data_IF_194800076538
#
_entry.id   IF_194800076538
#
_cell.length_a   1.000
_cell.length_b   1.000
_cell.length_c   1.000
_cell.angle_alpha   90.00
_cell.angle_beta   90.00
_cell.angle_gamma   90.00
#
_symmetry.space_group_name_H-M   'P 1'
#
loop_
_entity.id
_entity.type
_entity.pdbx_description
1 polymer ?
#
# COMPACT_ATOMS: atom_id res chain seq x y z
N UNK A 1 23.28 90.68 -0.93
CA UNK A 1 23.71 89.50 -0.25
C UNK A 1 22.59 89.60 0.99
N UNK A 2 21.99 88.62 0.74
CA UNK A 2 21.14 87.74 2.22
C UNK A 2 20.28 86.85 1.99
N UNK A 3 20.01 86.04 2.99
CA UNK A 3 20.12 84.50 2.10
C UNK A 3 19.17 83.84 1.82
N UNK A 4 19.24 82.47 1.11
CA UNK A 4 18.23 80.96 0.98
C UNK A 4 17.54 80.81 1.81
N UNK A 5 16.15 80.91 2.44
CA UNK A 5 15.69 79.75 3.33
C UNK A 5 14.95 79.06 2.39
N UNK A 6 15.17 77.52 1.99
CA UNK A 6 14.09 76.01 1.59
C UNK A 6 13.31 76.12 2.57
N UNK A 7 12.12 76.05 2.19
CA UNK A 7 10.85 75.46 2.70
C UNK A 7 10.76 73.94 2.26
N UNK A 8 10.35 72.85 2.58
CA UNK A 8 10.62 71.41 2.33
C UNK A 8 8.51 71.93 2.40
N UNK A 9 8.42 71.06 1.55
CA UNK A 9 7.02 70.69 0.84
C UNK A 9 7.59 68.63 0.34
N UNK A 10 6.78 67.90 1.19
CA UNK A 10 6.99 66.67 1.06
C UNK A 10 5.73 66.35 0.77
N UNK A 11 4.98 65.62 -0.11
CA UNK A 11 3.91 64.86 -1.06
C UNK A 11 3.78 63.64 0.18
N UNK A 12 2.23 63.77 0.44
CA UNK A 12 1.59 63.03 1.34
C UNK A 12 1.01 61.70 0.10
N UNK A 13 1.91 60.80 0.06
CA UNK A 13 1.48 59.64 -0.99
C UNK A 13 0.67 58.32 0.06
N UNK A 14 -0.93 58.87 -0.52
CA UNK A 14 -1.72 58.08 -0.09
C UNK A 14 -1.79 56.62 -1.17
N UNK A 15 -1.45 55.54 -0.29
CA UNK A 15 -1.35 54.09 -0.82
C UNK A 15 -2.82 53.53 -0.65
N UNK A 16 -3.50 53.73 -1.59
CA UNK A 16 -4.85 52.65 -1.54
C UNK A 16 -4.59 51.58 -1.71
N UNK A 17 -4.69 50.81 -0.91
CA UNK A 17 -4.38 49.08 -1.00
C UNK A 17 -6.05 48.69 -1.27
N UNK A 18 -5.67 47.75 -3.24
CA UNK A 18 -6.89 47.58 -3.32
C UNK A 18 -7.03 45.86 -2.51
N UNK A 19 -7.82 45.61 -1.45
CA UNK A 19 -7.84 44.65 -0.84
C UNK A 19 -9.21 43.64 -1.88
N UNK A 20 -8.07 42.59 -2.87
CA UNK A 20 -8.94 41.65 -3.28
C UNK A 20 -9.43 40.60 -2.26
N UNK A 21 -11.09 40.57 -2.56
CA UNK A 21 -11.96 39.99 -1.83
C UNK A 21 -11.40 38.33 -1.84
N UNK A 22 -10.66 38.03 -0.94
CA UNK A 22 -10.44 36.65 -1.38
C UNK A 22 -11.94 35.73 -0.70
N UNK A 23 -12.38 35.34 -2.25
CA UNK A 23 -13.57 34.65 -1.94
C UNK A 23 -13.50 33.15 -0.75
N UNK A 24 -14.21 33.99 -0.48
CA UNK A 24 -14.25 32.72 0.74
C UNK A 24 -14.62 31.45 -0.18
N UNK A 25 -13.96 30.74 0.28
CA UNK A 25 -14.35 28.73 -0.83
C UNK A 25 -15.63 28.73 -0.04
N UNK A 26 -16.73 28.44 -0.68
CA UNK A 26 -17.79 27.54 -0.33
C UNK A 26 -17.42 26.26 0.40
N UNK A 27 -17.44 26.21 1.39
CA UNK A 27 -17.32 24.89 2.29
C UNK A 27 -17.70 24.21 1.65
N UNK A 28 -17.23 22.82 0.94
CA UNK A 28 -17.49 21.75 0.66
C UNK A 28 -18.18 20.93 1.35
N UNK A 29 -19.57 20.62 1.57
CA UNK A 29 -19.28 19.50 2.58
C UNK A 29 -18.66 18.28 2.69
N UNK A 30 -18.24 17.36 4.15
CA UNK A 30 -17.46 16.31 3.92
C UNK A 30 -18.04 15.15 3.06
N UNK A 31 -18.97 15.63 2.77
CA UNK A 31 -19.17 14.32 1.84
C UNK A 31 -19.03 14.64 0.54
N UNK A 32 -18.75 16.01 -0.17
CA UNK A 32 -19.12 16.30 -1.38
C UNK A 32 -17.35 16.28 -1.83
N UNK A 33 -16.45 16.71 -0.38
CA UNK A 33 -14.97 16.36 -0.52
C UNK A 33 -14.75 15.16 -0.78
N UNK A 34 -15.24 14.25 -0.25
CA UNK A 34 -14.95 12.58 0.01
C UNK A 34 -15.29 12.28 -1.53
N UNK A 35 -16.62 12.75 -2.37
CA UNK A 35 -16.91 12.10 -3.67
C UNK A 35 -16.01 12.73 -4.67
N UNK A 36 -15.26 14.06 -4.63
CA UNK A 36 -14.73 14.55 -5.44
C UNK A 36 -13.00 14.05 -5.19
N UNK A 37 -12.43 13.50 -4.30
CA UNK A 37 -11.97 12.67 -3.81
C UNK A 37 -11.46 11.36 -4.30
N UNK A 38 -12.60 10.50 -4.55
CA UNK A 38 -13.23 9.09 -4.84
C UNK A 38 -13.23 9.12 -6.29
N UNK A 39 -13.78 10.43 -6.98
CA UNK A 39 -14.24 10.84 -8.81
C UNK A 39 -12.26 10.74 -8.65
N UNK A 40 -11.41 11.00 -8.38
CA UNK A 40 -10.03 11.61 -8.49
C UNK A 40 -9.32 10.69 -8.46
N UNK A 41 -9.23 9.51 -7.77
CA UNK A 41 -8.78 8.22 -7.28
C UNK A 41 -9.48 6.79 -8.42
N UNK A 42 -10.53 6.98 -8.16
CA UNK A 42 -10.84 5.64 -8.33
C UNK A 42 -11.91 6.13 -9.87
N UNK A 43 -12.46 6.95 -10.22
CA UNK A 43 -13.21 7.84 -11.10
C UNK A 43 -14.38 6.68 -11.24
N UNK A 44 -14.84 6.97 -10.38
CA UNK A 44 -16.51 6.48 -10.18
C UNK A 44 -16.48 4.87 -9.51
N UNK A 45 -14.97 4.71 -9.50
CA UNK A 45 -15.55 3.04 -9.31
C UNK A 45 -14.81 1.94 -10.61
N UNK A 46 -14.30 3.33 -11.47
CA UNK A 46 -14.31 1.88 -12.80
C UNK A 46 -12.61 2.12 -12.58
N UNK A 47 -11.42 2.54 -11.99
CA UNK A 47 -9.89 2.23 -11.41
C UNK A 47 -9.62 2.63 -13.03
N UNK A 48 -9.37 3.00 -13.79
CA UNK A 48 -8.81 3.79 -14.91
C UNK A 48 -8.17 4.97 -14.76
N UNK A 49 -7.08 4.92 -13.42
CA UNK A 49 -6.59 5.78 -13.28
C UNK A 49 -5.19 6.15 -13.28
N UNK A 50 -4.86 6.33 -13.01
CA UNK A 50 -2.83 6.65 -12.34
C UNK A 50 -2.42 6.07 -11.04
N UNK A 51 -3.48 5.86 -10.70
CA UNK A 51 -3.58 5.40 -8.97
C UNK A 51 -3.68 3.44 -9.06
N UNK A 52 -3.72 3.38 -10.39
CA UNK A 52 -3.59 1.63 -10.65
C UNK A 52 -3.31 1.44 -11.57
N UNK A 53 -3.24 -0.02 -12.11
CA UNK A 53 -2.30 -0.54 -12.77
C UNK A 53 -2.94 -0.95 -13.87
N UNK A 54 -3.01 -1.92 -15.06
CA UNK A 54 -3.37 -2.07 -15.99
C UNK A 54 -4.79 -3.36 -15.59
N UNK A 55 -3.67 -4.11 -14.53
CA UNK A 55 -4.93 -5.31 -13.73
C UNK A 55 -5.77 -4.69 -12.62
N UNK A 56 -5.56 -3.32 -12.32
CA UNK A 56 -6.55 -2.82 -11.03
C UNK A 56 -5.69 -3.54 -9.84
N UNK A 57 -4.19 -3.44 -9.93
CA UNK A 57 -3.80 -3.19 -9.04
C UNK A 57 -3.30 -1.76 -8.03
N UNK A 58 -3.93 -1.74 -7.11
CA UNK A 58 -3.79 0.08 -6.64
C UNK A 58 -2.20 -0.11 -6.49
N UNK A 59 -1.49 1.34 -7.19
CA UNK A 59 0.03 0.98 -6.99
C UNK A 59 0.10 1.83 -5.10
N UNK A 60 0.92 1.68 -4.64
CA UNK A 60 1.78 2.25 -3.21
C UNK A 60 1.73 4.01 -3.20
N UNK A 61 2.22 4.33 -4.66
CA UNK A 61 2.15 5.61 -5.07
C UNK A 61 1.65 6.31 -6.33
N UNK A 62 1.31 7.19 -6.96
CA UNK A 62 1.67 7.34 -8.50
C UNK A 62 2.81 7.36 -8.96
N UNK A 63 3.61 8.21 -8.01
CA UNK A 63 5.10 8.53 -8.40
C UNK A 63 6.11 7.23 -8.01
N UNK A 64 6.51 7.06 -9.59
CA UNK A 64 7.73 5.70 -9.05
C UNK A 64 9.11 5.35 -8.45
N UNK A 65 9.41 6.80 -8.51
CA UNK A 65 10.66 7.66 -7.43
C UNK A 65 9.98 7.34 -5.88
N UNK A 66 9.82 6.59 -5.24
CA UNK A 66 9.47 6.31 -3.83
C UNK A 66 10.67 5.11 -3.15
N UNK A 67 11.07 5.57 -2.05
CA UNK A 67 11.46 4.21 -1.00
C UNK A 67 11.15 4.50 0.48
N UNK A 68 10.52 4.02 1.05
CA UNK A 68 10.15 3.98 2.56
C UNK A 68 9.62 3.02 3.41
N UNK A 69 9.11 2.11 2.58
CA UNK A 69 9.02 0.74 3.05
C UNK A 69 8.87 -0.63 1.85
N UNK A 70 8.00 -0.08 0.98
CA UNK A 70 8.62 -0.32 -0.51
C UNK A 70 9.36 0.72 -1.04
N UNK A 71 10.16 -0.18 -2.08
CA UNK A 71 11.31 0.42 -2.55
C UNK A 71 11.08 0.88 -3.93
N UNK A 72 9.98 0.56 -4.22
CA UNK A 72 9.89 0.96 -5.73
C UNK A 72 7.89 1.55 -5.86
N UNK A 73 7.73 2.56 -6.37
CA UNK A 73 6.14 3.69 -6.15
C UNK A 73 5.36 2.62 -6.82
N UNK A 74 5.30 1.94 -7.40
CA UNK A 74 4.51 1.15 -8.24
C UNK A 74 4.19 -0.78 -7.99
N UNK A 75 5.22 -0.94 -6.83
CA UNK A 75 4.44 -2.04 -5.61
C UNK A 75 2.98 -2.05 -5.33
N UNK A 76 3.37 -2.63 -4.82
CA UNK A 76 1.54 -2.62 -4.00
C UNK A 76 1.76 -3.37 -2.56
N UNK A 77 1.16 -2.91 -1.66
CA UNK A 77 1.04 -4.04 -0.30
C UNK A 77 -0.53 -4.14 0.45
N UNK A 78 -0.55 -5.04 1.36
CA UNK A 78 -1.57 -5.05 2.03
C UNK A 78 -2.56 -4.23 2.40
N UNK A 79 -1.36 -3.32 3.12
CA UNK A 79 -1.92 -1.96 3.46
C UNK A 79 -2.80 -1.07 2.43
N UNK A 80 -2.02 -1.13 1.20
CA UNK A 80 -2.64 0.06 0.01
C UNK A 80 -3.84 -1.29 -0.15
N UNK A 81 -4.36 -2.00 -0.19
CA UNK A 81 -5.36 -3.13 -0.61
C UNK A 81 -6.40 -3.01 0.61
N UNK A 82 -6.49 -2.80 1.65
CA UNK A 82 -7.16 -2.46 3.23
C UNK A 82 -7.39 -0.88 3.10
N UNK A 83 -6.79 -0.33 2.76
CA UNK A 83 -7.07 1.29 2.58
C UNK A 83 -7.92 1.63 1.20
N UNK A 84 -7.97 0.64 0.10
CA UNK A 84 -9.01 0.30 -0.73
C UNK A 84 -10.48 -0.04 -0.53
N UNK A 85 -10.20 -1.08 0.01
CA UNK A 85 -11.86 -1.53 0.65
C UNK A 85 -12.55 -0.42 1.28
N UNK A 86 -11.53 0.05 2.53
CA UNK A 86 -12.01 1.07 2.91
C UNK A 86 -13.05 2.37 2.60
N UNK A 87 -12.05 2.88 1.24
CA UNK A 87 -12.43 3.43 0.27
C UNK A 87 -13.83 3.34 -0.33
N UNK A 88 -13.96 2.21 -0.47
CA UNK A 88 -15.17 1.47 -1.38
C UNK A 88 -16.55 1.52 -0.71
N UNK A 89 -16.11 0.90 0.75
CA UNK A 89 -17.02 0.75 1.61
C UNK A 89 -17.66 2.08 2.76
N UNK A 90 -16.88 3.05 2.26
CA UNK A 90 -17.00 4.92 2.61
C UNK A 90 -17.57 5.13 1.59
N UNK A 91 -17.68 4.59 0.32
CA UNK A 91 -18.84 5.12 -0.91
C UNK A 91 -19.91 4.63 -1.05
N UNK A 92 -19.75 3.51 -0.55
CA UNK A 92 -20.78 2.74 -0.60
C UNK A 92 -22.07 3.17 0.77
N UNK A 93 -21.34 3.53 1.89
CA UNK A 93 -21.98 4.37 2.75
C UNK A 93 -22.88 5.75 1.70
N UNK A 94 -22.05 6.30 1.23
CA UNK A 94 -22.76 7.55 0.66
C UNK A 94 -23.49 7.75 -0.16
N UNK A 95 -23.38 5.87 -0.93
CA UNK A 95 -24.21 6.35 -2.36
C UNK A 95 -25.40 5.12 -1.99
N UNK A 96 -24.61 4.31 -1.51
CA UNK A 96 -25.78 3.03 -1.36
C UNK A 96 -25.60 2.03 -1.68
N UNK A 97 -24.50 1.78 -2.79
CA UNK A 97 -23.95 1.01 -3.56
C UNK A 97 -22.69 0.67 -3.12
N UNK A 98 -22.62 -0.78 -3.04
CA UNK A 98 -21.58 -1.47 -1.99
C UNK A 98 -20.95 -2.65 -3.36
N UNK A 99 -21.43 -2.54 -4.33
CA UNK A 99 -21.06 -3.40 -5.12
C UNK A 99 -19.80 -3.38 -5.61
N UNK A 100 -18.88 -1.93 -5.70
CA UNK A 100 -17.98 -1.59 -5.81
C UNK A 100 -16.99 -2.39 -4.40
N UNK A 101 -17.17 -2.90 -3.61
CA UNK A 101 -16.71 -3.22 -1.97
C UNK A 101 -15.96 -4.62 -2.71
N UNK A 102 -17.39 -5.35 -2.92
CA UNK A 102 -17.53 -6.77 -3.34
C UNK A 102 -16.28 -6.92 -4.94
N UNK A 103 -16.58 -5.81 -5.78
CA UNK A 103 -15.34 -5.77 -7.07
C UNK A 103 -13.89 -5.98 -6.61
N UNK A 104 -13.76 -5.05 -5.30
CA UNK A 104 -12.34 -4.67 -5.14
C UNK A 104 -11.82 -5.80 -4.25
N UNK A 105 -12.59 -6.10 -3.41
CA UNK A 105 -12.81 -7.63 -2.70
C UNK A 105 -12.26 -8.75 -3.45
N UNK A 106 -12.56 -9.03 -4.70
CA UNK A 106 -12.24 -10.00 -5.82
C UNK A 106 -11.21 -9.60 -6.54
N UNK A 107 -10.40 -8.13 -6.58
CA UNK A 107 -8.86 -8.06 -7.44
C UNK A 107 -8.16 -8.55 -5.96
N UNK A 108 -8.32 -7.87 -4.64
CA UNK A 108 -8.33 -8.49 -3.39
C UNK A 108 -7.40 -10.24 -3.84
N UNK A 109 -8.68 -10.95 -4.01
CA UNK A 109 -7.93 -12.38 -3.58
C UNK A 109 -7.57 -13.02 -5.17
N UNK A 110 -7.52 -11.93 -5.91
CA UNK A 110 -7.11 -12.25 -7.33
C UNK A 110 -5.68 -11.67 -7.37
N UNK A 111 -5.05 -10.94 -6.98
CA UNK A 111 -3.85 -10.39 -6.76
C UNK A 111 -2.26 -10.35 -5.48
N UNK A 112 -3.17 -10.76 -4.59
CA UNK A 112 -2.51 -10.43 -3.12
C UNK A 112 -2.20 -11.56 -2.17
N UNK A 113 -3.92 -12.39 -2.52
CA UNK A 113 -3.77 -13.61 -1.84
C UNK A 113 -3.41 -14.62 -2.26
N UNK A 114 -2.20 -15.49 -2.18
CA UNK A 114 -1.91 -16.68 -3.08
C UNK A 114 -3.02 -17.51 -2.94
N UNK A 115 -2.81 -17.85 -4.69
CA UNK A 115 -4.01 -18.88 -5.12
C UNK A 115 -2.99 -20.48 -4.33
N UNK A 116 -3.59 -21.77 -4.78
CA UNK A 116 -3.19 -23.01 -4.42
C UNK A 116 -2.19 -23.44 -5.14
N UNK A 117 -1.90 -22.29 -6.59
CA UNK A 117 -0.57 -22.44 -7.64
C UNK A 117 0.48 -22.11 -7.05
N UNK A 118 0.41 -20.96 -6.12
CA UNK A 118 1.62 -19.59 -5.65
C UNK A 118 1.68 -20.47 -4.20
N UNK A 119 1.08 -21.58 -3.80
CA UNK A 119 1.36 -22.39 -2.26
C UNK A 119 1.19 -23.69 -2.48
N UNK A 120 2.50 -24.00 -3.16
CA UNK A 120 2.06 -25.41 -3.26
C UNK A 120 2.89 -26.44 -2.38
N UNK A 121 1.53 -27.54 -1.81
CA UNK A 121 2.33 -28.40 -0.80
C UNK A 121 2.29 -28.18 0.67
N UNK A 122 1.62 -27.42 1.08
CA UNK A 122 0.73 -26.85 2.81
C UNK A 122 0.11 -28.01 2.93
N UNK A 123 -0.25 -29.38 2.28
CA UNK A 123 -0.72 -30.13 2.99
C UNK A 123 0.29 -31.57 3.44
N UNK A 124 1.28 -31.11 3.12
CA UNK A 124 2.86 -31.56 3.64
C UNK A 124 3.28 -30.94 4.80
N UNK A 125 2.02 -29.74 5.42
CA UNK A 125 2.80 -29.10 6.78
C UNK A 125 2.40 -30.13 7.90
N UNK A 126 3.50 -29.81 9.24
CA UNK A 126 3.35 -30.82 10.25
C UNK A 126 3.21 -29.61 11.27
N UNK A 127 1.69 -30.08 11.93
CA UNK A 127 1.55 -28.83 13.02
C UNK A 127 2.32 -28.99 14.39
N UNK A 128 3.12 -30.67 14.28
CA UNK A 128 3.71 -30.89 15.68
C UNK A 128 5.18 -30.52 15.17
N UNK A 129 5.52 -29.66 14.09
CA UNK A 129 6.89 -29.50 13.88
C UNK A 129 6.80 -28.07 12.81
N UNK A 130 6.55 -27.07 13.41
CA UNK A 130 5.90 -25.80 12.50
C UNK A 130 6.87 -25.12 11.46
N UNK A 131 8.24 -25.30 11.99
CA UNK A 131 9.23 -24.87 11.23
C UNK A 131 10.59 -25.61 11.86
N UNK A 132 11.63 -24.97 11.10
CA UNK A 132 13.17 -25.21 11.69
C UNK A 132 13.71 -24.06 12.12
N UNK A 133 14.17 -23.68 13.68
CA UNK A 133 14.36 -22.68 14.22
C UNK A 133 15.96 -22.18 13.12
N UNK A 134 16.03 -20.68 13.31
CA UNK A 134 17.20 -19.92 12.59
C UNK A 134 16.91 -18.38 13.92
N UNK A 135 18.34 -18.93 14.19
CA UNK A 135 18.27 -17.01 14.97
C UNK A 135 18.60 -16.33 14.66
N UNK A 136 17.84 -14.79 15.07
CA UNK A 136 18.20 -13.66 14.27
C UNK A 136 19.70 -12.90 14.19
N UNK A 137 19.94 -11.50 13.63
CA UNK A 137 20.99 -10.87 14.18
C UNK A 137 20.72 -9.51 13.76
N UNK A 138 21.78 -8.76 14.61
CA UNK A 138 21.59 -7.56 14.68
C UNK A 138 22.08 -6.61 13.34
N UNK A 139 23.09 -7.68 13.18
CA UNK A 139 23.95 -7.14 12.07
C UNK A 139 23.53 -7.76 10.34
N UNK A 140 23.38 -7.28 9.57
CA UNK A 140 23.06 -7.78 8.44
C UNK A 140 24.03 -8.73 7.50
N UNK A 141 25.11 -8.41 7.85
CA UNK A 141 26.81 -9.36 7.53
C UNK A 141 26.36 -10.62 8.22
N UNK A 142 25.66 -11.46 8.81
CA UNK A 142 25.65 -12.10 9.63
C UNK A 142 24.48 -13.03 9.17
N UNK A 143 23.88 -13.02 7.97
CA UNK A 143 23.20 -13.84 7.27
C UNK A 143 24.06 -14.71 6.06
N UNK A 144 23.80 -15.26 5.48
CA UNK A 144 22.32 -16.41 5.60
C UNK A 144 22.77 -17.34 7.46
N UNK A 145 21.25 -17.06 8.32
CA UNK A 145 21.19 -17.66 9.48
C UNK A 145 21.45 -19.13 8.95
N UNK A 146 21.92 -19.64 10.04
CA UNK A 146 22.09 -21.28 10.17
C UNK A 146 20.65 -21.33 10.85
N UNK A 147 20.27 -23.01 10.11
CA UNK A 147 19.15 -23.65 10.53
C UNK A 147 19.63 -24.60 11.82
N UNK A 148 18.89 -24.51 12.63
CA UNK A 148 18.96 -25.78 13.95
C UNK A 148 18.29 -26.78 13.82
N UNK A 149 18.48 -28.25 14.26
CA UNK A 149 17.60 -29.09 13.83
C UNK A 149 17.85 -29.66 15.44
N UNK A 150 17.41 -29.33 16.11
CA UNK A 150 17.52 -29.36 17.95
C UNK A 150 15.85 -29.84 18.28
N UNK A 151 15.64 -30.86 19.07
CA UNK A 151 14.33 -31.31 19.79
C UNK A 151 14.02 -30.23 20.66
N UNK A 152 12.74 -29.78 20.94
CA UNK A 152 11.98 -28.84 21.44
C UNK A 152 12.68 -27.41 21.56
N UNK A 153 12.76 -27.20 20.24
CA UNK A 153 13.23 -25.64 20.44
C UNK A 153 11.99 -25.10 19.76
N UNK A 154 11.42 -25.69 18.99
CA UNK A 154 10.21 -25.08 18.26
C UNK A 154 8.99 -25.97 18.98
N UNK A 155 7.86 -24.99 19.36
CA UNK A 155 6.50 -25.97 19.51
C UNK A 155 5.32 -26.43 18.90
N UNK A 156 4.22 -26.64 19.15
CA UNK A 156 3.16 -26.70 18.43
C UNK A 156 2.20 -25.93 18.29
N UNK A 157 1.88 -25.65 16.71
CA UNK A 157 0.94 -25.43 15.99
C UNK A 157 -0.71 -25.63 16.08
N UNK A 158 -1.22 -24.93 17.41
CA UNK A 158 -2.90 -25.72 18.10
C UNK A 158 -4.03 -25.37 16.95
N UNK A 159 -3.85 -24.52 15.77
CA UNK A 159 -4.91 -23.73 14.85
C UNK A 159 -5.02 -24.45 13.43
N UNK A 160 -3.57 -24.99 13.17
CA UNK A 160 -3.57 -25.59 11.96
C UNK A 160 -5.11 -26.36 11.35
N UNK A 161 -5.04 -27.53 12.01
CA UNK A 161 -6.10 -28.27 12.00
C UNK A 161 -7.64 -27.71 12.27
N UNK A 162 -7.54 -26.75 13.08
CA UNK A 162 -9.17 -26.56 13.02
C UNK A 162 -9.46 -25.71 11.89
N UNK A 163 -8.37 -24.44 11.50
CA UNK A 163 -8.76 -24.17 9.91
C UNK A 163 -8.33 -24.98 8.69
N UNK A 164 -8.14 -25.80 9.00
CA UNK A 164 -7.93 -26.87 7.48
C UNK A 164 -8.84 -27.79 7.97
N UNK A 165 -9.65 -28.14 8.78
CA UNK A 165 -11.39 -28.63 8.96
C UNK A 165 -12.16 -27.94 8.91
N UNK A 166 -12.34 -26.17 9.22
CA UNK A 166 -13.38 -25.07 9.07
C UNK A 166 -13.15 -25.34 7.59
N UNK A 167 -12.26 -24.81 6.36
CA UNK A 167 -11.45 -24.30 5.25
C UNK A 167 -11.95 -25.57 4.34
N UNK A 168 -11.47 -26.71 4.68
CA UNK A 168 -11.13 -27.84 3.85
C UNK A 168 -10.34 -27.97 3.00
N UNK A 169 -9.32 -26.73 3.19
CA UNK A 169 -7.84 -27.20 2.37
C UNK A 169 -6.86 -26.97 3.65
N UNK A 170 -5.81 -26.84 3.18
CA UNK A 170 -4.70 -26.36 3.54
C UNK A 170 -4.03 -25.14 3.23
N UNK A 171 -4.69 -24.61 2.61
CA UNK A 171 -3.85 -23.70 1.50
C UNK A 171 -4.10 -22.21 3.27
N UNK A 172 -3.32 -21.34 3.25
CA UNK A 172 -3.89 -20.19 3.78
C UNK A 172 -4.50 -18.80 2.96
N UNK A 173 -5.47 -18.61 3.68
CA UNK A 173 -6.55 -17.31 2.93
C UNK A 173 -5.93 -16.09 4.14
N UNK A 174 -4.77 -15.63 3.12
CA UNK A 174 -4.16 -14.49 4.51
C UNK A 174 -3.66 -13.64 2.88
N UNK A 175 -3.21 -12.12 2.89
CA UNK A 175 -2.82 -11.20 2.09
C UNK A 175 -0.91 -11.44 2.51
N UNK A 176 -0.50 -11.59 1.25
CA UNK A 176 0.97 -11.35 1.26
C UNK A 176 1.19 -9.86 1.39
N UNK A 177 2.02 -9.33 2.04
CA UNK A 177 2.00 -8.34 1.76
C UNK A 177 2.62 -7.20 1.14
N UNK A 178 3.62 -7.71 0.26
CA UNK A 178 4.03 -6.98 -0.92
C UNK A 178 4.25 -7.22 -2.46
N UNK A 179 3.72 -6.79 -3.43
CA UNK A 179 3.79 -7.40 -4.74
C UNK A 179 4.14 -6.21 -5.91
N UNK A 180 4.93 -6.76 -6.97
CA UNK A 180 5.30 -5.76 -8.05
C UNK A 180 4.52 -5.54 -9.32
N UNK A 181 3.16 -4.30 -9.06
CA UNK A 181 2.36 -4.51 -9.60
C UNK A 181 2.49 -4.69 -11.31
N UNK A 182 3.59 -4.13 -11.92
CA UNK A 182 3.86 -4.23 -13.17
C UNK A 182 4.99 -5.51 -13.68
N UNK A 183 5.82 -6.27 -12.42
CA UNK A 183 6.34 -6.85 -13.10
C UNK A 183 8.21 -5.81 -13.97
N UNK A 184 8.03 -4.83 -12.57
CA UNK A 184 9.25 -3.98 -13.02
C UNK A 184 11.11 -4.55 -12.26
N UNK A 185 10.59 -5.47 -11.71
CA UNK A 185 11.76 -6.19 -11.04
C UNK A 185 12.02 -7.49 -12.55
N UNK A 186 11.13 -7.97 -12.91
CA UNK A 186 10.92 -8.96 -14.07
C UNK A 186 11.25 -10.35 -13.24
N UNK A 187 10.54 -10.73 -11.80
CA UNK A 187 10.46 -12.18 -11.62
C UNK A 187 9.54 -12.56 -11.95
N UNK A 188 8.21 -12.05 -12.22
CA UNK A 188 6.99 -12.82 -13.08
C UNK A 188 6.50 -13.37 -11.83
N UNK A 189 5.79 -14.64 -11.83
CA UNK A 189 5.22 -15.20 -11.17
C UNK A 189 5.65 -17.14 -11.17
N UNK A 190 6.06 -17.60 -10.33
CA UNK A 190 6.42 -19.31 -10.66
C UNK A 190 7.82 -19.54 -11.22
N UNK A 191 8.72 -18.38 -11.10
CA UNK A 191 10.20 -18.26 -12.24
C UNK A 191 9.62 -17.87 -13.34
N UNK A 192 8.23 -17.70 -14.15
CA UNK A 192 7.95 -17.34 -15.64
C UNK A 192 8.72 -15.86 -16.43
N UNK A 193 8.84 -14.50 -15.48
CA UNK A 193 9.77 -13.82 -15.63
C UNK A 193 8.45 -12.77 -16.24
N UNK A 194 7.05 -12.87 -16.50
CA UNK A 194 6.42 -12.26 -17.67
C UNK A 194 4.99 -11.91 -17.06
N UNK A 195 4.70 -12.16 -15.86
CA UNK A 195 3.39 -12.40 -15.23
C UNK A 195 3.13 -11.12 -14.35
N UNK A 196 1.78 -10.91 -14.37
CA UNK A 196 1.64 -9.37 -13.33
C UNK A 196 0.41 -9.92 -12.60
N UNK A 197 0.33 -9.41 -11.24
CA UNK A 197 1.28 -8.97 -10.21
C UNK A 197 2.32 -9.84 -10.03
N UNK A 198 3.48 -9.20 -9.96
CA UNK A 198 4.48 -10.51 -9.48
C UNK A 198 4.48 -10.21 -7.72
N UNK A 199 4.36 -11.83 -7.41
CA UNK A 199 5.04 -11.68 -5.83
C UNK A 199 6.51 -11.70 -5.53
N UNK A 200 6.45 -10.86 -4.71
CA UNK A 200 8.38 -10.64 -4.16
C UNK A 200 7.70 -10.83 -2.72
N UNK A 201 9.58 -10.47 -2.27
CA UNK A 201 9.86 -10.05 -1.06
C UNK A 201 11.09 -8.84 -0.87
N UNK A 202 11.05 -8.37 0.13
CA UNK A 202 12.24 -7.68 0.38
C UNK A 202 12.86 -7.84 1.66
N UNK A 203 12.53 -7.71 3.09
CA UNK A 203 13.20 -7.77 4.32
C UNK A 203 13.35 -9.32 4.77
N UNK A 204 14.73 -9.41 4.91
CA UNK A 204 15.14 -10.47 5.65
C UNK A 204 16.27 -10.63 6.27
N UNK A 205 16.87 -9.84 6.65
CA UNK A 205 18.02 -10.02 7.56
C UNK A 205 18.30 -8.90 8.66
N UNK A 206 17.30 -9.24 9.31
CA UNK A 206 16.99 -8.65 11.03
C UNK A 206 16.91 -7.22 10.84
N UNK A 207 17.18 -6.61 11.99
CA UNK A 207 16.60 -5.31 12.37
C UNK A 207 17.73 -4.25 11.51
N UNK A 208 18.78 -4.21 11.52
CA UNK A 208 19.52 -3.28 10.80
C UNK A 208 19.68 -3.40 8.85
N UNK A 209 18.43 -3.88 8.51
CA UNK A 209 18.04 -3.86 7.02
C UNK A 209 16.84 -3.26 6.74
N UNK A 210 17.60 -1.62 6.76
CA UNK A 210 16.47 -1.02 5.87
C UNK A 210 16.16 -1.06 4.66
N UNK A 211 15.17 -0.12 4.31
CA UNK A 211 15.15 -0.31 2.64
C UNK A 211 15.89 0.73 2.29
#
# INVERSE_FOLDING_TARGET
MKPITKKIIGPLFTTSALAVPFAKRTESSPRERFIEHYNKMCNGGKWDTKYFSKDNVPYHSVETLMVEAPDYGHESVSETYSFWIWLEAVNGKITGDYSSVTKAWDYLEKHIIPSSKDQPGNSRYNPSSPATYAPENDDIKNYPARLMFENGIVGQDPIAQELQQAYGTWDIYGMHWIIDADNWYGYGNQGDGTSTPSYINTFQRGPSEST
#
